data_IF_559932768790
#
_entry.id   IF_559932768790
#
_cell.length_a   1.000
_cell.length_b   1.000
_cell.length_c   1.000
_cell.angle_alpha   90.00
_cell.angle_beta   90.00
_cell.angle_gamma   90.00
#
_symmetry.space_group_name_H-M   'P 1'
#
loop_
_entity.id
_entity.type
_entity.pdbx_description
1 polymer ?
#
# COMPACT_ATOMS: atom_id res chain seq x y z
N UNK A 1 14.23 -3.33 -1.59
CA UNK A 1 15.48 -2.76 -0.41
C UNK A 1 14.59 -3.14 0.44
N UNK A 2 15.37 -3.65 1.34
CA UNK A 2 14.98 -3.64 2.63
C UNK A 2 15.41 -2.64 3.63
N UNK A 3 15.79 -1.74 3.89
CA UNK A 3 15.89 -0.98 4.16
C UNK A 3 14.96 0.21 4.62
N UNK A 4 13.92 0.10 3.37
CA UNK A 4 12.40 0.99 3.79
C UNK A 4 11.23 0.12 4.58
N UNK A 5 11.97 -1.31 4.73
CA UNK A 5 11.03 -1.97 5.31
C UNK A 5 10.81 -1.32 6.70
N UNK A 6 11.73 -0.59 7.01
CA UNK A 6 12.03 -0.32 8.59
C UNK A 6 11.41 1.01 8.80
N UNK A 7 10.96 2.01 7.45
CA UNK A 7 10.44 3.55 7.85
C UNK A 7 8.97 3.31 7.73
N UNK A 8 8.32 4.37 8.06
CA UNK A 8 7.61 4.68 8.10
C UNK A 8 7.10 5.06 7.00
N UNK A 9 5.59 5.17 6.75
CA UNK A 9 5.42 5.85 5.56
C UNK A 9 5.26 7.18 5.07
N UNK A 10 5.65 8.12 6.04
CA UNK A 10 6.04 9.54 5.98
C UNK A 10 7.76 9.55 6.02
N UNK A 11 8.80 8.96 6.50
CA UNK A 11 9.92 9.13 6.21
C UNK A 11 10.12 7.90 4.83
N UNK A 12 9.57 7.42 4.11
CA UNK A 12 9.97 6.82 2.99
C UNK A 12 9.45 8.02 2.47
N UNK A 13 7.94 9.00 2.44
CA UNK A 13 8.03 10.11 1.44
C UNK A 13 9.13 11.51 1.68
N UNK A 14 9.97 11.10 2.44
CA UNK A 14 10.58 12.18 3.16
C UNK A 14 11.82 11.83 2.91
N UNK A 15 12.18 10.84 2.59
CA UNK A 15 13.59 10.25 1.91
C UNK A 15 13.79 10.20 0.27
N UNK A 16 12.42 10.17 -0.17
CA UNK A 16 12.73 10.35 -1.95
C UNK A 16 12.40 11.78 -2.64
N UNK A 17 12.13 12.65 -1.46
CA UNK A 17 12.76 14.11 -1.56
C UNK A 17 13.96 14.37 -1.14
N UNK A 18 14.80 13.87 -0.60
CA UNK A 18 16.28 13.85 -0.91
C UNK A 18 17.52 13.84 -1.78
N UNK A 19 17.45 13.20 -3.20
CA UNK A 19 18.12 13.20 -3.98
C UNK A 19 17.07 12.32 -4.99
N UNK A 20 17.51 12.55 -5.99
CA UNK A 20 16.83 11.38 -7.60
C UNK A 20 17.24 9.72 -7.16
N UNK A 21 18.06 9.72 -6.39
CA UNK A 21 18.84 8.15 -6.47
C UNK A 21 17.70 7.17 -5.54
N UNK A 22 17.66 8.01 -4.20
CA UNK A 22 16.58 7.41 -3.31
C UNK A 22 15.37 7.69 -4.05
N UNK A 23 14.71 9.03 -4.84
CA UNK A 23 13.83 8.90 -5.05
C UNK A 23 13.15 7.19 -6.28
N UNK A 24 14.38 7.04 -7.44
CA UNK A 24 13.32 5.84 -8.04
C UNK A 24 13.40 4.73 -7.11
N UNK A 25 14.59 4.40 -6.34
CA UNK A 25 14.52 3.27 -5.48
C UNK A 25 13.77 3.21 -4.93
N UNK A 26 12.81 4.32 -4.13
CA UNK A 26 11.71 4.08 -3.04
C UNK A 26 10.09 4.09 -4.68
N UNK A 27 10.48 4.93 -5.13
CA UNK A 27 9.31 4.02 -6.50
C UNK A 27 9.22 3.12 -6.94
N UNK A 28 10.55 2.13 -7.08
CA UNK A 28 10.47 0.64 -6.99
C UNK A 28 10.01 0.34 -6.00
N UNK A 29 10.43 0.56 -4.78
CA UNK A 29 9.87 -0.07 -3.40
C UNK A 29 8.37 0.08 -3.15
N UNK A 30 7.73 1.21 -3.31
CA UNK A 30 6.04 1.69 -3.31
C UNK A 30 5.34 0.62 -3.99
N UNK A 31 5.54 0.39 -5.44
CA UNK A 31 4.62 -0.85 -6.07
C UNK A 31 4.99 -2.22 -5.24
N UNK A 32 5.46 -2.85 -4.43
CA UNK A 32 5.69 -3.49 -3.48
C UNK A 32 5.30 -3.72 -2.28
N UNK A 33 5.43 -2.69 -1.82
CA UNK A 33 5.17 -2.17 -0.12
C UNK A 33 3.92 -2.19 -0.13
N UNK A 34 2.81 -1.32 -1.17
CA UNK A 34 1.85 -0.70 -1.36
C UNK A 34 0.71 -1.44 -2.02
N UNK A 35 0.72 -2.58 -1.92
CA UNK A 35 -0.20 -3.49 -3.56
C UNK A 35 -1.19 -4.30 -2.86
N UNK A 36 -2.54 -2.91 -3.46
CA UNK A 36 -3.46 -2.53 -3.10
C UNK A 36 -4.45 -4.45 -3.39
N UNK A 37 -3.75 -5.35 -4.36
CA UNK A 37 -4.74 -6.59 -4.52
C UNK A 37 -4.19 -7.61 -3.55
N UNK A 38 -3.41 -6.91 -3.37
CA UNK A 38 -2.35 -8.18 -2.19
C UNK A 38 -3.25 -7.55 -0.52
N UNK A 39 -3.75 -6.68 -0.53
CA UNK A 39 -4.25 -6.22 0.45
C UNK A 39 -6.29 -6.60 0.82
N UNK A 40 -6.33 -6.77 -0.44
CA UNK A 40 -7.82 -6.83 -1.07
C UNK A 40 -7.69 -8.56 -0.61
N UNK A 41 -7.11 -9.68 -0.99
CA UNK A 41 -7.20 -10.79 -0.94
C UNK A 41 -7.25 -11.24 0.32
N UNK A 42 -7.12 -10.39 1.05
CA UNK A 42 -7.35 -11.03 2.68
C UNK A 42 -8.74 -10.99 2.96
N UNK A 43 -9.69 -10.56 1.92
CA UNK A 43 -11.17 -10.59 2.16
C UNK A 43 -11.60 -11.35 1.19
N UNK A 44 -11.21 -10.90 -0.23
CA UNK A 44 -12.23 -11.57 -1.58
C UNK A 44 -11.10 -12.38 -1.78
N UNK A 45 -11.56 -13.48 -2.73
CA UNK A 45 -11.00 -14.16 -3.78
C UNK A 45 -10.28 -13.56 -4.91
N UNK A 46 -11.32 -12.71 -5.76
CA UNK A 46 -10.71 -12.14 -6.74
C UNK A 46 -10.34 -10.57 -6.22
N UNK A 47 -9.62 -10.23 -6.22
CA UNK A 47 -9.24 -8.70 -6.12
C UNK A 47 -9.84 -7.57 -7.32
N UNK A 48 -9.13 -8.22 -8.14
CA UNK A 48 -9.29 -7.39 -9.62
C UNK A 48 -10.59 -7.39 -10.22
N UNK A 49 -11.69 -8.06 -10.09
CA UNK A 49 -12.80 -7.98 -9.93
C UNK A 49 -13.59 -7.12 -8.91
N UNK A 50 -13.11 -7.42 -8.00
CA UNK A 50 -14.04 -6.70 -7.00
C UNK A 50 -13.00 -5.24 -7.15
N UNK A 51 -11.83 -5.01 -7.53
CA UNK A 51 -11.34 -3.66 -8.17
C UNK A 51 -12.60 -3.03 -9.30
N UNK A 52 -12.76 -3.79 -9.87
CA UNK A 52 -13.79 -3.34 -10.91
C UNK A 52 -15.25 -3.27 -10.70
N UNK A 53 -15.46 -3.66 -9.41
CA UNK A 53 -17.23 -3.39 -9.37
C UNK A 53 -16.90 -1.84 -8.20
N UNK A 54 -15.81 -1.51 -8.02
CA UNK A 54 -15.54 -0.66 -6.94
C UNK A 54 -15.94 0.37 -7.89
N UNK A 55 -14.91 0.39 -9.03
CA UNK A 55 -14.98 1.32 -9.88
C UNK A 55 -16.44 1.84 -10.99
N UNK A 56 -17.19 0.56 -10.66
CA UNK A 56 -18.35 1.06 -11.43
C UNK A 56 -19.50 1.18 -10.56
N UNK A 57 -19.21 1.05 -9.00
CA UNK A 57 -20.02 1.20 -8.14
C UNK A 57 -19.87 2.52 -7.20
N UNK A 58 -18.60 2.95 -7.51
CA UNK A 58 -18.12 4.09 -5.94
C UNK A 58 -18.03 3.62 -4.69
N UNK A 59 -17.96 2.18 -4.43
CA UNK A 59 -17.69 1.55 -3.32
C UNK A 59 -16.51 1.66 -2.73
N UNK A 60 -17.21 2.68 -1.87
CA UNK A 60 -15.61 2.51 -0.82
C UNK A 60 -15.05 2.04 0.44
N UNK A 61 -13.89 1.77 0.55
CA UNK A 61 -13.57 0.58 1.97
C UNK A 61 -13.47 1.21 2.78
N UNK A 62 -14.24 0.96 4.31
CA UNK A 62 -14.11 2.10 5.83
C UNK A 62 -13.37 1.16 6.53
N UNK A 63 -13.18 1.69 8.10
CA UNK A 63 -12.71 0.80 9.17
C UNK A 63 -11.05 0.98 8.78
N UNK A 64 -10.23 -0.09 9.50
CA UNK A 64 -8.84 0.32 9.71
C UNK A 64 -8.08 -0.08 8.74
N UNK A 65 -8.72 -0.51 7.78
CA UNK A 65 -7.65 -1.35 6.57
C UNK A 65 -6.75 0.01 5.57
N UNK A 66 -7.44 1.01 5.49
CA UNK A 66 -6.52 2.06 5.10
C UNK A 66 -5.46 2.68 6.18
N UNK A 67 -5.24 2.67 7.63
CA UNK A 67 -4.53 2.24 8.39
C UNK A 67 -3.04 0.85 7.95
N UNK A 68 -3.73 0.24 8.65
CA UNK A 68 -3.35 -1.29 7.78
C UNK A 68 -2.31 -1.09 6.64
N UNK A 69 -3.03 -0.68 5.67
CA UNK A 69 -2.41 -0.45 4.59
C UNK A 69 -1.67 0.12 4.62
N UNK A 70 -1.13 1.50 5.05
CA UNK A 70 -0.83 2.60 4.84
C UNK A 70 0.60 1.99 5.86
N UNK A 71 0.62 1.72 7.18
CA UNK A 71 1.81 0.93 7.81
C UNK A 71 2.42 -0.03 7.53
N UNK A 72 1.79 -0.65 6.47
CA UNK A 72 1.99 -2.23 6.24
C UNK A 72 2.00 -3.45 6.95
N UNK A 73 0.92 -2.74 7.91
CA UNK A 73 1.00 -4.21 9.20
C UNK A 73 -0.35 -5.16 8.46
N UNK A 74 -0.92 -5.97 10.02
CA UNK A 74 -1.80 -6.81 10.12
C UNK A 74 -2.25 -6.20 11.13
N UNK A 75 -3.52 -6.25 12.11
CA UNK A 75 -3.95 -5.90 13.21
C UNK A 75 -5.19 -7.12 13.15
N UNK A 76 -4.64 -7.80 14.53
CA UNK A 76 -5.17 -9.13 14.88
C UNK A 76 -6.61 -8.65 15.21
N UNK A 77 -6.82 -9.80 15.29
CA UNK A 77 -8.52 -9.72 15.87
C UNK A 77 -8.34 -9.07 17.91
#
# INVERSE_FOLDING_TARGET
>A
DVLFGHFSAAEIIRMSKTCVAAWKSIESYSSRAWSIHRNLRRFVKDAIEFRSLQARTGTVISGSVALQFIDRTFYPE
#
